data_IF_514420384635
#
_entry.id   IF_514420384635
#
_cell.length_a   1.000
_cell.length_b   1.000
_cell.length_c   1.000
_cell.angle_alpha   90.00
_cell.angle_beta   90.00
_cell.angle_gamma   90.00
#
_symmetry.space_group_name_H-M   'P 1'
#
loop_
_entity.id
_entity.type
_entity.pdbx_description
1 polymer ?
#
# COMPACT_ATOMS: atom_id res chain seq x y z
N UNK A 1 18.86 -21.24 3.32
CA UNK A 1 19.09 -20.02 3.61
C UNK A 1 17.11 -19.59 3.50
N UNK A 2 16.36 -19.58 4.93
CA UNK A 2 15.48 -19.35 5.19
C UNK A 2 15.27 -17.53 4.74
N UNK A 3 14.58 -16.93 3.90
CA UNK A 3 14.24 -15.80 3.97
C UNK A 3 12.54 -15.96 4.85
N UNK A 4 12.90 -15.75 5.79
CA UNK A 4 11.61 -14.95 6.76
C UNK A 4 10.79 -13.68 5.74
N UNK A 5 9.68 -14.03 5.44
CA UNK A 5 8.99 -13.07 4.48
C UNK A 5 8.13 -12.88 5.39
N UNK A 6 8.03 -11.59 5.35
CA UNK A 6 7.14 -10.64 6.33
C UNK A 6 6.10 -10.70 7.40
N UNK A 7 6.60 -10.25 8.86
CA UNK A 7 5.14 -9.56 9.52
C UNK A 7 5.83 -8.33 10.77
N UNK A 8 5.22 -7.27 10.16
CA UNK A 8 4.35 -6.94 11.14
C UNK A 8 3.07 -6.34 11.03
N UNK A 9 2.05 -7.15 11.56
CA UNK A 9 0.18 -6.59 11.99
C UNK A 9 -0.30 -7.58 10.92
N UNK A 10 -1.56 -7.85 10.82
CA UNK A 10 -2.62 -8.61 10.60
C UNK A 10 -2.67 -8.45 9.10
N UNK A 11 -2.72 -9.04 8.57
CA UNK A 11 -3.17 -9.30 7.39
C UNK A 11 -5.08 -8.75 6.59
N UNK A 12 -4.92 -7.70 5.80
CA UNK A 12 -6.08 -7.90 5.12
C UNK A 12 -6.51 -8.59 3.97
N UNK A 13 -5.40 -9.02 3.10
CA UNK A 13 -5.59 -10.48 2.33
C UNK A 13 -4.60 -9.85 0.81
N UNK A 14 -5.21 -10.56 0.06
CA UNK A 14 -4.00 -10.02 -1.39
C UNK A 14 -4.97 -9.81 -2.64
N UNK A 15 -4.73 -8.53 -2.72
CA UNK A 15 -5.55 -7.49 -4.00
C UNK A 15 -4.79 -7.40 -5.16
N UNK A 16 -5.90 -8.15 -5.88
CA UNK A 16 -5.44 -8.04 -7.45
C UNK A 16 -5.12 -6.92 -8.28
N UNK A 17 -4.36 -5.79 -9.07
CA UNK A 17 -4.56 -4.61 -9.12
C UNK A 17 -5.82 -4.10 -10.40
N UNK A 18 -6.68 -3.22 -9.95
CA UNK A 18 -7.78 -3.01 -10.69
C UNK A 18 -7.34 -1.91 -12.04
N UNK A 19 -6.20 -2.02 -12.17
CA UNK A 19 -5.44 -1.32 -13.76
C UNK A 19 -4.71 -2.57 -14.43
N UNK A 20 -4.13 -2.29 -15.87
CA UNK A 20 -2.69 -2.61 -16.12
C UNK A 20 -2.59 -1.71 -16.76
N UNK A 21 -1.08 -1.46 -16.17
CA UNK A 21 -0.91 -0.25 -16.33
C UNK A 21 -0.05 -0.01 -18.51
N UNK A 22 -1.04 0.86 -18.55
CA UNK A 22 -0.55 1.72 -19.74
C UNK A 22 0.50 2.66 -20.37
N UNK A 23 0.84 3.18 -18.85
CA UNK A 23 1.84 4.32 -19.29
C UNK A 23 3.09 4.01 -18.28
N UNK A 24 4.18 4.70 -18.22
CA UNK A 24 5.50 4.19 -17.12
C UNK A 24 6.22 5.69 -17.11
N UNK A 25 6.75 5.69 -16.32
CA UNK A 25 7.04 7.05 -15.08
C UNK A 25 8.84 6.44 -15.43
N UNK A 26 9.71 7.60 -16.43
CA UNK A 26 11.17 7.24 -16.40
C UNK A 26 11.72 8.14 -15.40
N UNK A 27 12.43 7.80 -14.45
CA UNK A 27 13.30 8.74 -13.79
C UNK A 27 14.76 9.57 -14.49
N UNK A 28 15.12 9.88 -13.86
CA UNK A 28 16.62 10.77 -14.36
C UNK A 28 17.74 9.63 -14.09
N UNK A 29 17.63 9.39 -13.04
CA UNK A 29 18.76 8.18 -12.09
C UNK A 29 17.72 7.13 -11.47
N UNK A 30 18.19 5.92 -11.38
CA UNK A 30 17.56 4.62 -10.85
C UNK A 30 17.42 4.70 -9.37
N UNK A 31 16.21 5.05 -8.89
CA UNK A 31 15.87 4.53 -7.49
C UNK A 31 16.39 3.26 -6.58
N UNK A 32 16.81 3.98 -5.72
CA UNK A 32 17.04 2.15 -5.19
C UNK A 32 16.14 1.95 -4.07
N UNK A 33 14.96 2.52 -3.88
CA UNK A 33 14.07 2.31 -3.03
C UNK A 33 12.72 2.61 -3.84
N UNK A 34 11.48 1.73 -3.74
CA UNK A 34 10.45 1.57 -4.02
C UNK A 34 9.93 3.53 -4.14
N UNK A 35 9.28 3.77 -4.92
CA UNK A 35 8.75 5.48 -4.73
C UNK A 35 7.33 5.33 -3.97
N UNK A 36 6.98 6.48 -3.10
CA UNK A 36 6.19 6.90 -2.55
C UNK A 36 4.61 6.06 -3.26
N UNK A 37 3.85 5.77 -2.76
CA UNK A 37 2.42 5.92 -3.28
C UNK A 37 1.50 6.76 -3.23
N UNK A 38 1.00 7.14 -4.69
CA UNK A 38 -0.01 8.43 -4.20
C UNK A 38 -1.15 7.85 -4.17
N UNK A 39 -1.84 8.16 -2.89
CA UNK A 39 -2.99 7.82 -2.39
C UNK A 39 -4.69 8.43 -2.39
N UNK A 40 -5.29 8.36 -2.51
CA UNK A 40 -6.37 9.13 -2.25
C UNK A 40 -7.41 8.15 -0.78
N UNK A 41 -8.07 8.70 -0.17
CA UNK A 41 -9.30 8.02 1.10
C UNK A 41 -10.27 8.54 1.34
N UNK A 42 -11.55 7.64 1.36
CA UNK A 42 -13.00 8.49 1.54
C UNK A 42 -13.34 7.77 3.08
N UNK A 43 -13.90 8.08 3.79
CA UNK A 43 -14.67 7.50 4.85
C UNK A 43 -16.30 7.58 4.09
N UNK A 44 -16.85 6.38 4.20
CA UNK A 44 -17.99 6.05 3.55
C UNK A 44 -19.77 5.54 4.85
N UNK A 45 -20.37 5.44 4.17
CA UNK A 45 -21.20 5.27 5.58
C UNK A 45 -21.03 6.16 7.14
N UNK A 46 -21.89 5.45 7.99
CA UNK A 46 -22.18 6.06 9.45
C UNK A 46 -22.25 5.09 10.81
N UNK A 47 -21.95 5.65 11.28
CA UNK A 47 -22.03 4.62 12.53
C UNK A 47 -21.09 3.43 12.85
N UNK A 48 -22.00 2.08 13.04
CA UNK A 48 -21.20 0.81 12.88
C UNK A 48 -21.31 0.30 11.22
N UNK A 49 -21.94 1.27 10.08
CA UNK A 49 -21.39 0.75 8.70
C UNK A 49 -20.53 1.53 7.95
N UNK A 50 -19.40 2.06 9.05
CA UNK A 50 -18.25 2.84 8.49
C UNK A 50 -17.41 2.65 7.92
N UNK A 51 -17.03 2.56 6.44
CA UNK A 51 -15.60 1.88 5.84
C UNK A 51 -15.10 2.93 5.64
N UNK A 52 -13.47 2.63 5.24
CA UNK A 52 -12.63 3.49 4.42
C UNK A 52 -12.61 2.84 2.92
N UNK A 53 -12.82 3.70 1.91
CA UNK A 53 -12.47 3.32 0.69
C UNK A 53 -10.61 4.15 0.34
N UNK A 54 -10.13 3.28 0.13
CA UNK A 54 -8.64 3.97 -0.25
C UNK A 54 -8.49 3.22 -1.67
N UNK A 55 -7.93 4.32 -2.25
CA UNK A 55 -7.02 4.13 -3.78
C UNK A 55 -5.73 4.30 -3.27
N UNK A 56 -4.82 2.93 -4.03
CA UNK A 56 -3.57 3.30 -3.50
C UNK A 56 -2.98 3.50 -5.26
N UNK A 57 -2.07 3.95 -5.75
CA UNK A 57 -1.14 4.08 -6.91
C UNK A 57 0.37 3.76 -6.13
N UNK A 58 0.38 2.64 -6.81
CA UNK A 58 1.45 1.91 -6.38
C UNK A 58 2.40 1.87 -7.74
N UNK A 59 3.86 2.04 -7.25
CA UNK A 59 4.81 2.55 -8.53
C UNK A 59 5.66 1.15 -8.70
N UNK A 60 5.97 -0.12 -9.57
CA UNK A 60 6.28 -1.27 -9.83
C UNK A 60 7.39 -1.04 -10.27
N UNK A 61 8.79 -1.49 -10.41
CA UNK A 61 9.96 -0.85 -11.15
C UNK A 61 9.36 -2.43 -12.51
N UNK A 62 10.06 -2.04 -13.96
CA UNK A 62 10.34 -2.84 -15.02
C UNK A 62 10.68 -3.98 -14.68
N UNK A 63 11.50 -3.82 -13.86
CA UNK A 63 11.92 -5.52 -13.73
C UNK A 63 11.58 -6.00 -13.10
N UNK A 64 10.31 -6.12 -12.20
CA UNK A 64 9.32 -6.89 -11.60
C UNK A 64 7.91 -6.59 -12.28
N UNK A 65 7.72 -6.53 -13.28
CA UNK A 65 6.47 -6.17 -14.34
C UNK A 65 6.36 -7.77 -14.40
N UNK A 66 4.93 -8.43 -14.34
CA UNK A 66 4.66 -9.75 -14.35
C UNK A 66 4.59 -9.73 -16.38
N UNK A 67 4.63 -10.52 -16.95
CA UNK A 67 4.90 -11.08 -18.58
C UNK A 67 3.09 -10.58 -19.28
N UNK A 68 1.79 -10.66 -17.78
CA UNK A 68 0.34 -10.81 -18.53
C UNK A 68 0.44 -9.12 -18.06
N UNK A 69 1.34 -8.08 -17.19
CA UNK A 69 0.71 -6.78 -16.95
C UNK A 69 0.21 -6.49 -15.33
N UNK A 70 -0.07 -8.04 -15.18
CA UNK A 70 -1.33 -8.06 -14.01
C UNK A 70 -0.37 -8.49 -12.73
N UNK A 71 -0.82 -7.26 -12.02
CA UNK A 71 -0.24 -7.36 -10.09
C UNK A 71 -1.11 -7.82 -9.30
N UNK A 72 -0.28 -8.60 -8.18
CA UNK A 72 -1.15 -9.06 -6.93
C UNK A 72 -0.30 -8.29 -5.61
N UNK A 73 -0.93 -7.81 -4.77
CA UNK A 73 -0.47 -7.56 -3.93
C UNK A 73 -0.83 -8.05 -2.79
N UNK A 74 -0.03 -8.13 -1.83
CA UNK A 74 -0.66 -8.67 -0.29
C UNK A 74 -0.18 -7.41 0.19
N UNK A 75 -1.42 -6.65 1.44
CA UNK A 75 -2.04 -5.87 1.85
C UNK A 75 -1.88 -6.32 3.53
N UNK A 76 -1.04 -5.85 4.36
CA UNK A 76 -1.05 -5.60 5.57
C UNK A 76 -1.02 -4.33 6.44
N UNK A 77 -1.41 -4.36 7.57
CA UNK A 77 -1.50 -3.46 8.29
C UNK A 77 -0.86 -3.66 9.83
N UNK A 78 -0.96 -2.19 10.04
CA UNK A 78 0.27 -1.70 11.67
C UNK A 78 -1.02 -0.47 12.21
N UNK A 79 -1.72 -0.96 12.91
CA UNK A 79 -2.16 0.05 14.22
C UNK A 79 -1.04 1.14 15.11
N UNK A 80 -0.55 2.33 14.40
CA UNK A 80 0.58 2.77 15.22
C UNK A 80 0.35 3.96 16.20
N UNK A 81 -1.00 4.27 16.14
CA UNK A 81 -1.60 5.07 17.06
C UNK A 81 -3.07 4.65 17.21
N UNK A 82 -3.85 4.78 17.94
CA UNK A 82 -5.36 4.28 18.39
C UNK A 82 -6.30 5.36 17.24
N UNK A 83 -6.08 6.50 16.69
CA UNK A 83 -6.49 6.72 15.55
C UNK A 83 -5.71 6.92 14.21
N UNK A 84 -5.12 5.84 13.56
CA UNK A 84 -4.04 6.38 12.66
C UNK A 84 -3.35 4.36 12.58
N UNK A 85 -3.86 3.96 10.93
CA UNK A 85 -3.57 2.88 10.52
C UNK A 85 -2.15 2.94 9.72
N UNK A 86 -1.27 2.23 9.77
CA UNK A 86 -0.20 2.08 8.58
C UNK A 86 -0.50 0.42 7.53
N UNK A 87 -0.76 0.99 6.33
CA UNK A 87 -1.08 -0.24 5.10
C UNK A 87 0.36 -0.35 4.40
N UNK A 88 0.54 -1.61 4.78
CA UNK A 88 1.63 -2.05 3.85
C UNK A 88 1.48 -2.80 2.34
N UNK A 89 2.01 -2.24 1.39
CA UNK A 89 1.62 -3.15 0.18
C UNK A 89 2.81 -3.29 -0.55
N UNK A 90 2.98 -4.68 -0.37
CA UNK A 90 3.68 -5.11 -1.02
C UNK A 90 3.58 -6.28 -2.22
N UNK A 91 4.39 -6.18 -3.13
CA UNK A 91 4.03 -7.60 -4.70
C UNK A 91 5.52 -8.15 -4.39
N UNK A 92 6.33 -7.98 -3.54
CA UNK A 92 7.63 -8.45 -3.57
C UNK A 92 8.31 -8.49 -2.45
N UNK A 93 8.94 -9.37 -2.22
CA UNK A 93 10.18 -9.52 -1.39
C UNK A 93 11.55 -8.63 -1.08
N UNK A 94 11.44 -7.94 -2.42
CA UNK A 94 13.02 -7.11 -2.20
C UNK A 94 12.64 -6.06 -3.46
N UNK A 95 13.37 -4.91 -3.10
CA UNK A 95 13.47 -4.06 -4.22
C UNK A 95 14.64 -3.88 -5.26
N UNK A 96 14.41 -4.10 -6.23
CA UNK A 96 15.09 -4.09 -7.09
C UNK A 96 15.10 -2.59 -7.94
N UNK A 97 16.49 -2.15 -7.89
CA UNK A 97 17.11 -0.64 -8.75
C UNK A 97 16.28 -0.78 -9.88
N UNK A 98 15.94 1.04 -10.31
CA UNK A 98 15.19 0.96 -11.54
C UNK A 98 15.08 2.04 -11.54
N UNK A 99 14.99 2.97 -12.99
CA UNK A 99 14.78 4.55 -13.43
C UNK A 99 13.38 4.02 -13.80
N UNK A 100 12.68 3.39 -14.55
CA UNK A 100 11.39 2.89 -15.08
C UNK A 100 10.38 2.19 -14.03
N UNK A 101 9.23 2.99 -14.01
CA UNK A 101 8.34 2.07 -13.19
C UNK A 101 6.90 2.31 -13.88
N UNK A 102 6.09 1.28 -13.29
CA UNK A 102 4.50 1.49 -13.61
C UNK A 102 3.41 1.43 -12.97
N UNK A 103 2.36 2.39 -12.79
CA UNK A 103 1.77 2.33 -11.94
C UNK A 103 0.38 1.90 -11.84
N UNK A 104 0.61 0.85 -11.03
CA UNK A 104 -0.86 0.12 -10.75
C UNK A 104 -1.90 1.09 -9.48
N UNK A 105 -3.17 0.78 -10.12
CA UNK A 105 -4.27 0.95 -8.57
C UNK A 105 -4.34 -0.33 -8.25
N UNK A 106 -4.22 -0.34 -6.59
CA UNK A 106 -4.95 -0.85 -5.80
C UNK A 106 -5.82 -0.52 -4.93
N UNK A 107 -6.77 -0.83 -4.40
CA UNK A 107 -7.92 -0.27 -4.12
C UNK A 107 -8.28 -1.25 -2.62
N UNK A 108 -8.29 -1.08 -1.57
CA UNK A 108 -8.63 -1.11 -0.71
C UNK A 108 -9.68 -1.10 0.17
N UNK A 109 -10.77 -1.88 0.80
CA UNK A 109 -11.72 -1.38 1.93
C UNK A 109 -11.90 -2.51 3.08
N UNK A 110 -11.79 -1.39 3.71
CA UNK A 110 -12.09 -1.81 5.14
C UNK A 110 -12.89 -0.77 6.39
N UNK A 111 -13.43 -1.69 7.61
CA UNK A 111 -14.25 -0.89 8.57
C UNK A 111 -13.49 -0.36 9.38
N UNK A 112 -13.05 1.05 10.29
CA UNK A 112 -12.61 0.77 11.13
C UNK A 112 -12.34 -0.21 12.68
N UNK A 113 -13.77 -0.81 12.20
CA UNK A 113 -14.65 -1.62 13.49
C UNK A 113 -13.73 -3.17 13.50
N UNK A 114 -13.06 -3.59 12.34
CA UNK A 114 -12.84 -4.74 12.34
C UNK A 114 -11.28 -4.66 12.31
N UNK A 115 -11.14 -3.80 12.68
CA UNK A 115 -9.01 -3.46 12.62
C UNK A 115 -9.34 -3.44 14.24
N UNK A 116 -8.09 -4.71 14.82
CA UNK A 116 -8.33 -4.88 16.29
C UNK A 116 -7.08 -3.18 16.77
N UNK A 117 -7.51 -2.68 17.54
CA UNK A 117 -7.39 -1.67 18.69
C UNK A 117 -7.18 -0.52 17.43
N UNK A 118 -7.56 -0.47 16.57
CA UNK A 118 -8.21 0.78 16.10
C UNK A 118 -9.51 1.21 16.53
N UNK A 119 -9.29 2.85 16.97
CA UNK A 119 -10.17 4.06 17.06
C UNK A 119 -11.32 4.13 15.96
N UNK A 120 -12.83 3.57 16.53
CA UNK A 120 -13.77 4.07 15.32
C UNK A 120 -13.48 5.74 14.46
N UNK A 121 -12.70 6.58 15.55
CA UNK A 121 -12.31 7.73 14.77
C UNK A 121 -11.14 7.72 14.49
N UNK A 122 -10.96 7.18 13.44
CA UNK A 122 -9.26 6.92 12.53
C UNK A 122 -9.27 8.66 11.87
N UNK A 123 -8.04 9.24 12.24
CA UNK A 123 -8.42 10.37 11.85
C UNK A 123 -7.18 10.22 10.43
N UNK A 124 -5.89 9.10 10.21
CA UNK A 124 -5.01 9.40 9.37
C UNK A 124 -4.68 7.67 8.60
N UNK A 125 -4.21 7.80 7.80
CA UNK A 125 -3.97 6.76 6.96
C UNK A 125 -2.61 6.79 5.72
N UNK A 126 -1.46 5.92 6.91
CA UNK A 126 -0.33 6.11 6.02
C UNK A 126 -0.34 4.67 5.32
N UNK A 127 0.38 5.02 3.59
CA UNK A 127 -0.13 3.86 3.18
C UNK A 127 2.06 3.67 2.38
N UNK A 128 2.63 2.56 2.75
CA UNK A 128 3.99 2.34 2.11
C UNK A 128 3.80 1.49 1.46
N UNK A 129 4.11 1.32 0.25
CA UNK A 129 5.34 0.27 -1.04
C UNK A 129 6.04 0.01 -0.58
N UNK A 130 5.97 -1.50 0.21
CA UNK A 130 6.86 -2.12 1.31
C UNK A 130 7.82 -3.19 0.25
N UNK A 131 9.26 -2.59 0.58
CA UNK A 131 10.07 -3.83 0.32
C UNK A 131 10.91 -4.33 1.78
N UNK A 132 11.91 -4.87 1.42
CA UNK A 132 12.58 -5.65 2.29
C UNK A 132 13.02 -5.00 3.72
N UNK A 133 12.88 -3.73 3.71
CA UNK A 133 13.56 -2.35 4.54
C UNK A 133 12.41 -1.81 4.77
N UNK A 134 11.38 -1.48 5.33
CA UNK A 134 9.77 -1.16 5.86
C UNK A 134 10.69 1.10 6.36
N UNK A 135 11.95 1.07 7.07
CA UNK A 135 12.19 2.03 8.11
C UNK A 135 12.46 2.96 6.97
N UNK A 136 13.32 2.30 5.52
CA UNK A 136 13.74 3.30 4.95
C UNK A 136 12.47 3.26 3.66
N UNK A 137 11.27 2.24 3.38
CA UNK A 137 10.32 2.89 2.55
C UNK A 137 9.76 3.77 2.59
N UNK A 138 9.64 4.79 1.30
CA UNK A 138 8.54 5.81 1.21
C UNK A 138 7.40 5.83 1.34
N UNK A 139 6.74 6.37 2.18
CA UNK A 139 5.04 6.47 2.14
C UNK A 139 4.56 7.72 2.22
N UNK A 140 3.43 7.78 1.93
CA UNK A 140 2.36 8.39 1.90
C UNK A 140 1.17 8.78 3.09
N UNK A 141 0.92 9.66 3.51
CA UNK A 141 0.30 9.97 4.59
C UNK A 141 -1.01 10.57 4.31
N UNK A 142 -2.29 10.34 4.57
CA UNK A 142 -3.63 11.55 4.56
C UNK A 142 -4.35 11.43 4.90
N UNK A 143 -5.04 12.50 5.79
CA UNK A 143 -6.09 12.29 6.80
C UNK A 143 -7.43 11.78 6.41
N UNK A 144 -8.36 11.17 7.02
CA UNK A 144 -9.66 10.79 6.85
C UNK A 144 -10.17 11.09 7.71
N UNK A 145 -11.44 11.61 7.60
CA UNK A 145 -12.04 12.31 8.87
C UNK A 145 -12.04 13.67 9.17
N UNK A 146 -12.92 14.54 9.13
CA UNK A 146 -13.16 15.68 9.95
C UNK A 146 -13.96 15.68 11.18
#
# INVERSE_FOLDING_TARGET
MATILFTPGTKFGTVTSSTIPSQKIKLMAPSIRPLSPSITAQMTGSGSGEKVVLSAVVFVSEANLPANNQMTFDINYLVTDLDKVSIYIASQDSFTPSNVFYPFVVEIEFSPSQVPNLSNNLSSIKVINWDADPEGSRGTEIRVGG
#
